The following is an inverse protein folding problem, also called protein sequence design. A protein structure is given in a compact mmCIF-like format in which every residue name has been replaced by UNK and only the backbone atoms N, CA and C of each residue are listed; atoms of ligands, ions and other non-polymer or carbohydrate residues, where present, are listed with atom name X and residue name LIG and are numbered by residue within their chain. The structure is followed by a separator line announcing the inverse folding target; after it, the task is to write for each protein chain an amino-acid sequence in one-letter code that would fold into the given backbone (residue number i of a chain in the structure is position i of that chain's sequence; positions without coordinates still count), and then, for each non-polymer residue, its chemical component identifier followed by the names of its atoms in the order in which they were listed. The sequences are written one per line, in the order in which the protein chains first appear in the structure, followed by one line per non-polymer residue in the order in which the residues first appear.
data_IF_279038560462
#
_entry.id   IF_279038560462
#
_cell.length_a   1.000
_cell.length_b   1.000
_cell.length_c   1.000
_cell.angle_alpha   90.00
_cell.angle_beta   90.00
_cell.angle_gamma   90.00
#
_symmetry.space_group_name_H-M   'P 1'
#
loop_
_entity.id
_entity.type
_entity.pdbx_description
1 polymer ?
#
# COMPACT_ATOMS: atom_id res chain seq x y z
N UNK A 1 -19.15 -12.39 13.14
CA UNK A 1 -20.28 -11.18 13.33
C UNK A 1 -21.58 -11.68 13.22
N UNK A 2 -22.78 -11.90 14.08
CA UNK A 2 -23.50 -12.94 14.51
C UNK A 2 -24.84 -11.74 13.67
N UNK A 3 -25.34 -13.13 12.75
CA UNK A 3 -26.96 -11.86 12.61
C UNK A 3 -27.54 -11.33 13.04
N UNK A 4 -27.72 -12.04 14.27
CA UNK A 4 -28.71 -10.84 15.35
C UNK A 4 -28.37 -10.13 16.07
N UNK A 5 -27.16 -9.95 15.96
CA UNK A 5 -26.64 -8.45 16.21
C UNK A 5 -26.45 -7.48 14.99
N UNK A 6 -26.35 -7.69 13.91
CA UNK A 6 -26.86 -6.64 12.66
C UNK A 6 -28.17 -6.57 12.19
N UNK A 7 -28.81 -7.31 12.63
CA UNK A 7 -30.87 -7.02 12.91
C UNK A 7 -30.52 -5.83 13.24
N UNK A 8 -30.47 -6.50 15.13
CA UNK A 8 -30.50 -5.42 15.71
C UNK A 8 -30.18 -3.48 15.49
N UNK A 9 -29.06 -3.99 14.98
CA UNK A 9 -28.71 -2.57 14.66
C UNK A 9 -28.94 -1.65 13.53
N UNK A 10 -29.76 -2.23 12.62
CA UNK A 10 -29.95 -1.85 10.83
C UNK A 10 -31.75 -1.61 10.85
N UNK A 11 -31.81 -2.53 11.86
CA UNK A 11 -33.71 -2.43 12.11
C UNK A 11 -34.27 -3.06 10.66
N UNK A 12 -33.44 -4.35 10.14
CA UNK A 12 -33.76 -4.84 8.82
C UNK A 12 -34.00 -6.15 9.38
N UNK A 13 -34.77 -6.92 8.60
CA UNK A 13 -35.64 -8.17 8.86
C UNK A 13 -34.05 -9.10 8.35
N UNK A 14 -34.04 -10.58 8.96
CA UNK A 14 -33.28 -11.45 8.85
C UNK A 14 -33.18 -11.63 7.58
N UNK A 15 -33.70 -11.43 6.60
CA UNK A 15 -33.94 -12.06 5.17
C UNK A 15 -32.89 -11.23 4.79
N UNK A 16 -33.17 -9.80 5.59
CA UNK A 16 -32.44 -8.30 4.22
C UNK A 16 -31.10 -8.43 4.62
N UNK A 17 -30.91 -8.61 5.82
CA UNK A 17 -29.76 -8.74 6.35
C UNK A 17 -28.60 -9.61 6.00
N UNK A 18 -29.31 -10.95 5.26
CA UNK A 18 -28.37 -12.07 4.81
C UNK A 18 -28.59 -11.76 3.69
N UNK A 19 -29.49 -10.91 2.78
CA UNK A 19 -29.16 -10.81 1.11
C UNK A 19 -27.94 -9.89 1.10
N UNK A 20 -27.88 -8.32 2.25
CA UNK A 20 -26.89 -7.96 2.03
C UNK A 20 -25.62 -8.09 2.53
N UNK A 21 -25.54 -9.13 3.32
CA UNK A 21 -24.10 -9.97 3.71
C UNK A 21 -23.75 -10.59 2.29
N UNK A 22 -24.82 -11.12 1.74
CA UNK A 22 -24.47 -12.15 0.76
C UNK A 22 -23.91 -11.79 -0.42
N UNK A 23 -24.58 -9.64 -0.78
CA UNK A 23 -24.05 -9.02 -1.27
C UNK A 23 -22.50 -8.97 -1.40
N UNK A 24 -22.38 -8.46 0.00
CA UNK A 24 -20.98 -7.84 0.23
C UNK A 24 -20.14 -8.77 0.13
N UNK A 25 -20.26 -10.02 0.45
CA UNK A 25 -19.60 -11.06 0.36
C UNK A 25 -19.37 -11.50 -1.50
N UNK A 26 -20.23 -11.71 -2.31
CA UNK A 26 -20.01 -11.29 -3.75
C UNK A 26 -19.20 -10.55 -4.49
N UNK A 27 -19.72 -9.32 -4.02
CA UNK A 27 -18.73 -8.12 -4.34
C UNK A 27 -17.10 -8.20 -3.88
N UNK A 28 -17.07 -8.59 -2.82
CA UNK A 28 -15.55 -8.34 -2.39
C UNK A 28 -15.08 -9.80 -2.88
N UNK A 29 -15.50 -11.05 -3.18
CA UNK A 29 -14.91 -12.37 -4.00
C UNK A 29 -14.99 -11.51 -5.18
N UNK A 30 -15.74 -10.56 -5.84
CA UNK A 30 -15.69 -10.17 -7.04
C UNK A 30 -13.77 -9.67 -7.65
N UNK A 31 -14.21 -8.66 -6.45
CA UNK A 31 -12.56 -7.88 -6.38
C UNK A 31 -11.49 -8.64 -6.13
N UNK A 32 -11.48 -9.78 -5.60
CA UNK A 32 -10.22 -10.70 -5.38
C UNK A 32 -10.06 -11.84 -6.39
N UNK A 33 -11.21 -12.32 -6.98
CA UNK A 33 -10.56 -12.78 -8.03
C UNK A 33 -9.99 -11.94 -9.10
N UNK A 34 -10.58 -10.67 -9.78
CA UNK A 34 -10.38 -10.18 -10.37
C UNK A 34 -8.74 -9.57 -10.15
N UNK A 35 -8.35 -9.37 -8.90
CA UNK A 35 -7.43 -8.90 -8.91
C UNK A 35 -5.99 -9.69 -9.07
N UNK A 36 -6.44 -11.24 -8.46
CA UNK A 36 -5.51 -12.68 -8.88
C UNK A 36 -5.83 -12.56 -10.41
N UNK A 37 -6.78 -12.64 -10.98
CA UNK A 37 -6.49 -12.66 -12.50
C UNK A 37 -5.91 -11.58 -12.96
N UNK A 38 -5.84 -10.75 -13.39
CA UNK A 38 -5.29 -9.51 -13.25
C UNK A 38 -3.36 -10.20 -13.13
N UNK A 39 -3.06 -10.24 -11.95
CA UNK A 39 -1.63 -10.45 -11.54
C UNK A 39 -1.28 -12.38 -11.92
N UNK A 40 -2.40 -13.32 -13.03
CA UNK A 40 -2.02 -14.76 -12.76
C UNK A 40 -0.66 -14.79 -13.89
N UNK A 41 -0.73 -13.52 -14.94
CA UNK A 41 0.76 -14.09 -15.52
C UNK A 41 2.05 -13.53 -14.70
N UNK A 42 2.03 -12.48 -13.79
CA UNK A 42 3.48 -12.20 -12.76
C UNK A 42 3.61 -13.79 -12.24
N UNK A 43 1.90 -13.80 -11.29
CA UNK A 43 2.26 -15.10 -10.71
C UNK A 43 3.08 -16.37 -10.73
N UNK A 44 2.32 -16.74 -12.55
CA UNK A 44 3.42 -17.70 -13.23
C UNK A 44 4.46 -17.52 -13.38
N UNK A 45 5.14 -16.24 -13.90
CA UNK A 45 6.38 -16.52 -14.33
C UNK A 45 7.08 -15.86 -13.18
N UNK A 46 6.96 -15.68 -11.87
CA UNK A 46 7.26 -15.83 -10.25
C UNK A 46 7.73 -17.20 -10.15
N UNK A 47 6.73 -18.46 -10.38
CA UNK A 47 6.46 -19.65 -9.98
C UNK A 47 7.67 -20.15 -10.78
N UNK A 48 7.72 -19.97 -12.31
CA UNK A 48 8.74 -20.32 -13.17
C UNK A 48 10.16 -20.02 -12.46
N UNK A 49 10.09 -18.67 -12.72
CA UNK A 49 11.59 -18.22 -12.21
C UNK A 49 12.44 -18.92 -10.79
N UNK A 50 10.97 -19.17 -9.62
CA UNK A 50 11.74 -19.36 -8.47
C UNK A 50 12.10 -21.46 -9.01
N UNK A 51 11.31 -22.14 -9.65
CA UNK A 51 11.71 -23.48 -9.86
C UNK A 51 12.82 -23.45 -10.83
N UNK A 52 12.93 -22.52 -11.63
CA UNK A 52 14.19 -22.84 -12.52
C UNK A 52 15.55 -22.48 -11.74
N UNK A 53 15.13 -21.27 -10.43
CA UNK A 53 16.12 -21.03 -9.40
C UNK A 53 16.90 -22.08 -8.76
N UNK A 54 15.81 -23.13 -8.71
CA UNK A 54 16.11 -24.66 -7.80
C UNK A 54 16.94 -25.68 -8.94
N UNK A 55 16.28 -25.85 -9.94
CA UNK A 55 16.70 -26.45 -11.09
C UNK A 55 18.59 -25.99 -11.27
N UNK A 56 18.69 -24.35 -11.47
CA UNK A 56 19.91 -24.13 -11.22
C UNK A 56 21.01 -24.63 -10.38
N UNK A 57 20.26 -24.67 -8.70
CA UNK A 57 21.33 -24.73 -7.60
C UNK A 57 21.60 -26.57 -7.50
N UNK A 58 20.66 -27.06 -8.46
CA UNK A 58 20.43 -28.49 -8.17
C UNK A 58 22.16 -28.66 -9.23
N UNK A 59 21.80 -28.09 -10.61
CA UNK A 59 22.94 -28.50 -11.59
C UNK A 59 24.66 -27.73 -11.33
N UNK A 60 24.60 -26.31 -10.44
CA UNK A 60 25.97 -26.02 -9.74
C UNK A 60 26.23 -26.44 -8.85
N UNK A 61 25.25 -27.17 -8.05
CA UNK A 61 26.19 -28.09 -6.54
C UNK A 61 26.83 -29.29 -6.92
N UNK A 62 27.97 -28.84 -6.09
CA UNK A 62 28.99 -29.55 -6.06
C UNK A 62 28.98 -31.00 -5.09
N UNK A 63 29.43 -32.29 -5.58
CA UNK A 63 29.58 -33.65 -4.55
C UNK A 63 30.28 -33.40 -3.71
N UNK A 64 30.23 -33.45 -2.53
CA UNK A 64 30.82 -33.41 -1.95
C UNK A 64 31.51 -34.91 -1.36
N UNK A 65 33.05 -35.21 -1.12
CA UNK A 65 33.65 -36.07 -1.13
C UNK A 65 32.99 -37.07 0.45
N UNK A 66 32.67 -37.78 0.59
CA UNK A 66 32.47 -38.34 1.82
C UNK A 66 32.83 -39.89 1.79
N UNK A 67 33.59 -40.08 2.70
CA UNK A 67 34.12 -41.78 3.11
C UNK A 67 33.45 -42.46 4.14
N UNK A 68 32.93 -43.69 3.77
CA UNK A 68 32.19 -44.84 4.69
C UNK A 68 32.97 -44.71 5.67
N UNK A 69 31.83 -44.77 7.13
CA UNK A 69 32.60 -44.44 8.41
C UNK A 69 32.85 -46.36 8.99
N UNK A 70 32.21 -47.37 8.14
CA UNK A 70 32.59 -48.44 8.15
C UNK A 70 34.00 -49.29 7.20
N UNK A 71 33.67 -48.64 5.86
CA UNK A 71 35.08 -49.28 5.38
C UNK A 71 35.56 -48.87 4.75
N UNK A 72 36.10 -47.02 5.05
CA UNK A 72 36.42 -45.80 4.95
C UNK A 72 36.85 -45.77 3.36
N UNK A 73 36.01 -46.51 2.45
CA UNK A 73 35.78 -46.00 0.91
C UNK A 73 35.35 -45.18 0.56
N UNK A 74 35.54 -44.61 -0.61
CA UNK A 74 34.85 -43.32 -0.91
C UNK A 74 33.36 -43.85 -1.49
N UNK A 75 32.05 -42.87 -1.23
CA UNK A 75 30.86 -43.17 -1.57
C UNK A 75 30.92 -42.41 -2.85
N UNK A 76 29.17 -43.17 -3.29
CA UNK A 76 29.33 -42.62 -4.87
C UNK A 76 27.78 -42.04 -4.58
N UNK A 77 27.54 -41.44 -5.33
CA UNK A 77 25.91 -40.53 -5.64
C UNK A 77 25.16 -41.41 -5.77
N UNK A 78 23.88 -41.75 -5.39
CA UNK A 78 22.80 -42.44 -6.13
C UNK A 78 21.79 -41.29 -6.02
N UNK A 79 21.56 -39.99 -5.14
CA UNK A 79 20.39 -39.21 -5.65
C UNK A 79 21.18 -37.81 -4.90
N UNK A 80 20.52 -36.81 -5.51
CA UNK A 80 20.43 -35.41 -4.93
C UNK A 80 19.16 -35.00 -5.36
N UNK A 81 18.98 -33.91 -3.85
CA UNK A 81 17.69 -32.99 -3.85
C UNK A 81 18.10 -31.59 -3.88
N UNK A 82 16.76 -30.31 -3.83
CA UNK A 82 17.14 -29.40 -2.95
C UNK A 82 16.44 -29.94 -1.32
N UNK A 83 16.98 -29.88 -0.22
CA UNK A 83 16.02 -29.66 0.78
C UNK A 83 15.41 -28.23 1.10
N UNK A 84 14.25 -27.82 0.80
CA UNK A 84 13.89 -26.73 1.09
C UNK A 84 13.08 -26.19 2.74
N UNK A 85 13.88 -25.43 3.12
CA UNK A 85 13.68 -24.67 4.58
C UNK A 85 12.18 -23.57 4.00
N UNK A 86 11.32 -24.06 4.59
CA UNK A 86 10.02 -23.28 4.58
C UNK A 86 9.44 -22.00 5.30
N UNK A 87 10.40 -21.69 6.52
CA UNK A 87 10.81 -21.00 7.11
C UNK A 87 11.29 -19.83 6.43
N UNK A 88 12.59 -20.43 5.81
CA UNK A 88 13.60 -19.20 4.96
C UNK A 88 13.71 -19.34 3.41
N UNK A 89 13.08 -19.15 2.46
CA UNK A 89 13.90 -20.08 1.12
C UNK A 89 14.65 -19.59 1.14
N UNK A 90 15.68 -18.68 1.30
CA UNK A 90 17.23 -18.24 1.20
C UNK A 90 18.11 -19.36 2.00
N UNK A 91 17.35 -20.05 2.75
CA UNK A 91 18.53 -21.23 3.15
C UNK A 91 18.43 -22.72 2.48
N UNK A 92 17.76 -22.58 1.57
CA UNK A 92 17.13 -24.02 0.37
C UNK A 92 18.73 -24.51 0.51
N UNK A 93 19.30 -26.03 0.56
CA UNK A 93 20.04 -26.36 0.36
C UNK A 93 20.18 -27.77 -0.64
N UNK A 94 21.32 -27.91 -1.25
CA UNK A 94 21.58 -29.68 -1.76
C UNK A 94 21.96 -30.10 -0.85
N UNK A 95 21.01 -31.49 -0.68
CA UNK A 95 21.79 -32.55 0.23
C UNK A 95 21.87 -33.97 -0.95
N UNK A 96 22.83 -34.46 -0.55
CA UNK A 96 23.32 -35.49 -1.45
C UNK A 96 23.23 -36.94 -0.57
N UNK A 97 22.59 -38.05 -1.22
CA UNK A 97 22.59 -39.13 -1.17
C UNK A 97 23.66 -40.24 -1.38
N UNK A 98 24.60 -40.42 -0.56
CA UNK A 98 25.83 -41.03 -0.73
C UNK A 98 25.55 -42.69 -0.75
N UNK A 99 26.00 -43.63 -1.62
CA UNK A 99 25.85 -45.18 -0.75
C UNK A 99 27.78 -45.86 -1.35
N UNK A 100 27.95 -46.66 -0.29
CA UNK A 100 28.99 -47.21 -0.22
C UNK A 100 28.81 -48.38 -1.26
N UNK A 101 30.19 -48.71 -2.03
CA UNK A 101 30.02 -49.51 -3.08
C UNK A 101 29.77 -51.37 -2.40
N UNK A 102 30.85 -51.44 -1.04
CA UNK A 102 31.21 -52.53 -0.12
C UNK A 102 30.39 -53.09 0.44
N UNK A 103 29.33 -52.14 1.23
CA UNK A 103 28.35 -51.92 2.19
C UNK A 103 27.50 -51.71 2.37
N UNK A 104 26.94 -51.19 0.84
CA UNK A 104 25.53 -50.58 1.06
C UNK A 104 24.73 -49.29 1.93
N UNK A 105 25.85 -48.74 2.95
CA UNK A 105 25.84 -47.90 3.60
C UNK A 105 25.62 -46.87 2.63
N UNK A 106 24.36 -46.01 3.55
CA UNK A 106 23.71 -44.37 3.34
C UNK A 106 23.72 -43.47 3.98
N UNK A 107 24.32 -42.42 3.43
CA UNK A 107 24.34 -41.19 4.16
C UNK A 107 23.82 -40.12 3.24
N UNK A 108 23.30 -39.16 3.86
CA UNK A 108 22.90 -37.91 3.57
C UNK A 108 23.63 -36.58 3.94
N UNK A 109 24.45 -35.84 2.92
CA UNK A 109 25.36 -35.19 3.08
C UNK A 109 25.17 -34.19 2.15
N UNK A 110 25.28 -32.78 2.98
CA UNK A 110 25.01 -31.49 2.36
C UNK A 110 26.37 -31.04 1.45
N UNK A 111 26.26 -29.93 0.68
CA UNK A 111 27.42 -29.77 -0.02
C UNK A 111 28.90 -29.20 0.65
N UNK A 112 28.87 -29.16 1.97
CA UNK A 112 30.08 -28.77 2.72
C UNK A 112 30.56 -29.70 3.16
N UNK A 113 29.88 -30.71 3.19
CA UNK A 113 30.27 -32.39 3.63
C UNK A 113 29.83 -32.93 4.88
N UNK A 114 28.57 -31.84 5.76
CA UNK A 114 28.22 -32.20 7.01
C UNK A 114 27.07 -33.32 6.91
N UNK A 115 27.49 -33.55 7.47
CA UNK A 115 25.95 -35.30 7.46
C UNK A 115 24.57 -34.74 8.18
N UNK A 116 23.36 -34.84 7.19
CA UNK A 116 22.42 -34.44 7.81
C UNK A 116 21.77 -35.43 9.32
N UNK A 117 21.08 -34.51 10.51
CA UNK A 117 20.67 -35.50 11.04
C UNK A 117 19.46 -35.56 11.12
N UNK A 118 19.32 -36.85 11.23
CA UNK A 118 17.64 -37.70 10.91
C UNK A 118 16.85 -36.71 11.57
N UNK A 119 15.74 -36.64 11.32
CA UNK A 119 14.52 -35.90 11.97
C UNK A 119 13.87 -36.96 13.26
N UNK A 120 14.36 -35.98 14.61
CA UNK A 120 13.74 -37.05 16.01
C UNK A 120 12.63 -36.71 16.04
N UNK A 121 11.70 -38.05 16.29
CA UNK A 121 10.30 -38.51 16.54
C UNK A 121 10.27 -38.29 17.88
N UNK A 122 9.45 -37.21 18.18
CA UNK A 122 9.16 -36.94 19.68
C UNK A 122 7.61 -37.60 20.00
N UNK A 123 7.66 -38.11 21.08
CA UNK A 123 6.44 -38.67 21.80
C UNK A 123 5.56 -37.98 21.97
N UNK A 124 4.17 -38.07 21.59
CA UNK A 124 3.00 -37.46 21.98
C UNK A 124 2.63 -37.08 23.50
N UNK A 125 2.70 -37.98 24.17
CA UNK A 125 2.62 -38.83 25.73
C UNK A 125 3.46 -37.74 26.64
N UNK A 126 4.94 -37.91 25.95
CA UNK A 126 5.95 -37.62 27.05
C UNK A 126 7.01 -36.98 26.36
N UNK A 127 6.97 -36.39 25.18
CA UNK A 127 8.06 -35.69 24.64
C UNK A 127 9.22 -35.91 24.35
N UNK A 128 9.60 -37.14 24.91
CA UNK A 128 10.90 -37.75 24.65
C UNK A 128 10.88 -38.36 23.45
N UNK A 129 12.67 -38.61 22.07
CA UNK A 129 12.79 -39.68 21.17
C UNK A 129 11.91 -40.91 21.02
N UNK A 130 11.64 -40.93 19.89
CA UNK A 130 11.09 -42.18 19.72
C UNK A 130 12.03 -43.23 18.58
N UNK A 131 12.40 -44.60 18.97
CA UNK A 131 12.97 -45.12 18.24
C UNK A 131 11.71 -46.21 17.37
N UNK A 132 12.38 -46.22 16.05
CA UNK A 132 12.12 -47.17 15.20
C UNK A 132 11.87 -48.42 15.13
N UNK A 133 10.26 -49.24 15.39
CA UNK A 133 10.76 -50.35 15.95
C UNK A 133 10.42 -51.62 15.09
N UNK A 134 9.76 -50.94 13.82
CA UNK A 134 10.06 -52.08 12.66
C UNK A 134 8.68 -51.32 11.47
N UNK A 135 9.24 -51.60 10.28
CA UNK A 135 8.44 -51.48 9.15
C UNK A 135 7.76 -52.78 8.50
N UNK A 136 6.24 -52.67 8.28
CA UNK A 136 5.93 -53.69 7.24
C UNK A 136 5.31 -52.99 6.36
N UNK A 137 5.86 -53.67 4.57
CA UNK A 137 5.11 -53.09 3.70
C UNK A 137 4.07 -54.38 3.35
N UNK A 138 3.23 -54.05 2.74
CA UNK A 138 2.55 -54.85 1.58
C UNK A 138 1.93 -54.14 0.23
N UNK A 139 1.55 -54.77 -1.13
CA UNK A 139 1.22 -54.05 -2.08
C UNK A 139 0.77 -52.84 -2.01
N UNK A 140 0.20 -52.63 -1.64
CA UNK A 140 -0.93 -51.52 -0.95
C UNK A 140 -0.97 -50.77 0.08
N UNK A 141 0.14 -50.55 1.15
CA UNK A 141 0.33 -49.71 2.14
C UNK A 141 1.54 -50.27 2.92
N UNK A 142 2.35 -49.33 3.93
CA UNK A 142 3.40 -49.32 4.43
C UNK A 142 3.02 -48.59 6.00
N UNK A 143 3.34 -49.85 7.00
CA UNK A 143 2.94 -49.67 8.34
C UNK A 143 4.02 -49.45 8.91
N UNK A 144 4.63 -48.06 9.35
CA UNK A 144 5.74 -48.01 10.67
C UNK A 144 5.28 -48.09 11.79
N UNK A 145 5.64 -48.62 12.52
CA UNK A 145 5.96 -48.42 13.69
C UNK A 145 7.20 -48.16 14.30
N UNK A 146 6.86 -46.74 15.41
CA UNK A 146 7.67 -46.47 16.46
C UNK A 146 7.37 -46.57 17.71
N UNK A 147 8.21 -46.89 18.82
CA UNK A 147 8.10 -46.82 20.35
C UNK A 147 9.37 -45.97 20.92
N UNK A 148 8.41 -45.86 21.63
CA UNK A 148 8.66 -44.58 23.04
C UNK A 148 9.97 -45.23 23.98
N UNK A 149 11.37 -45.38 24.18
CA UNK A 149 12.08 -45.63 25.09
C UNK A 149 11.46 -45.49 26.51
N UNK A 150 11.11 -44.29 26.77
CA UNK A 150 10.57 -43.55 28.28
C UNK A 150 9.06 -44.44 28.57
N UNK A 151 7.93 -44.24 27.56
CA UNK A 151 6.82 -44.49 28.18
C UNK A 151 6.05 -45.57 27.98
N UNK A 152 6.86 -46.44 26.99
CA UNK A 152 6.59 -47.56 26.10
C UNK A 152 4.67 -47.43 25.15
N UNK A 153 4.88 -46.05 24.93
CA UNK A 153 4.06 -45.80 24.05
C UNK A 153 4.34 -46.14 22.32
N UNK A 154 3.11 -46.61 22.00
CA UNK A 154 3.57 -46.98 20.43
C UNK A 154 2.81 -46.02 19.82
N UNK A 155 2.98 -45.62 18.15
CA UNK A 155 2.66 -45.02 17.32
C UNK A 155 2.58 -45.73 15.81
N UNK A 156 1.56 -46.11 14.84
CA UNK A 156 1.98 -46.96 13.96
C UNK A 156 1.45 -45.67 13.11
N UNK A 157 2.38 -45.36 12.04
CA UNK A 157 1.83 -44.47 10.96
C UNK A 157 1.80 -45.38 9.66
N UNK A 158 0.53 -45.32 8.95
CA UNK A 158 -0.10 -46.07 7.48
C UNK A 158 -0.04 -45.37 6.36
N UNK A 159 1.03 -45.86 5.81
CA UNK A 159 1.00 -44.77 4.23
C UNK A 159 -0.08 -45.99 3.39
N UNK A 160 -1.17 -45.20 2.91
CA UNK A 160 -1.80 -45.76 2.16
C UNK A 160 -1.07 -45.61 0.64
N UNK A 161 -0.99 -46.85 -0.62
CA UNK A 161 -0.28 -46.91 -1.59
C UNK A 161 -1.28 -47.42 -2.77
N UNK A 162 -2.54 -47.90 -2.47
CA UNK A 162 -3.69 -48.06 -3.27
C UNK A 162 -4.24 -46.82 -4.02
N UNK A 163 -4.18 -47.23 -5.04
CA UNK A 163 -4.84 -46.29 -6.49
C UNK A 163 -6.71 -46.09 -5.84
N UNK A 164 -6.56 -44.57 -5.86
CA UNK A 164 -7.52 -43.95 -6.18
C UNK A 164 -8.70 -44.45 -6.94
N UNK A 165 -10.24 -44.75 -6.41
CA UNK A 165 -11.03 -44.96 -7.06
C UNK A 165 -11.42 -44.12 -8.50
N UNK A 166 -11.12 -44.67 -9.86
CA UNK A 166 -12.16 -43.83 -10.50
C UNK A 166 -13.29 -42.76 -10.45
N UNK A 167 -14.03 -43.42 -9.92
CA UNK A 167 -15.36 -42.96 -9.59
C UNK A 167 -14.86 -41.93 -8.34
N UNK A 168 -14.11 -41.86 -7.80
CA UNK A 168 -13.73 -40.67 -7.05
C UNK A 168 -13.28 -39.81 -7.82
N UNK A 169 -12.18 -39.82 -8.51
CA UNK A 169 -11.42 -38.99 -9.49
C UNK A 169 -12.32 -37.89 -9.99
N UNK A 170 -13.06 -38.71 -10.45
CA UNK A 170 -14.46 -38.19 -11.57
C UNK A 170 -15.43 -37.48 -10.41
N UNK A 171 -16.05 -37.55 -9.61
CA UNK A 171 -16.16 -36.66 -8.81
C UNK A 171 -15.56 -35.69 -8.27
N UNK A 172 -14.51 -35.83 -8.01
CA UNK A 172 -13.23 -34.82 -7.67
C UNK A 172 -13.03 -33.47 -8.47
N UNK A 173 -13.13 -34.26 -10.16
CA UNK A 173 -12.96 -33.74 -11.50
C UNK A 173 -14.18 -32.22 -11.21
N UNK A 174 -15.00 -33.37 -11.40
CA UNK A 174 -16.55 -32.38 -11.40
C UNK A 174 -16.66 -31.22 -10.18
N UNK A 175 -15.86 -31.67 -9.01
CA UNK A 175 -16.34 -30.50 -8.21
C UNK A 175 -15.09 -29.79 -8.48
N UNK A 176 -13.90 -29.91 -8.95
CA UNK A 176 -13.49 -28.87 -9.13
C UNK A 176 -13.64 -28.16 -10.75
N UNK A 177 -14.13 -28.79 -11.37
CA UNK A 177 -14.72 -27.91 -12.75
C UNK A 177 -15.77 -26.85 -11.91
N UNK A 178 -16.75 -26.86 -11.37
CA UNK A 178 -17.58 -26.18 -10.61
C UNK A 178 -16.86 -25.03 -9.78
N UNK A 179 -16.27 -25.29 -9.22
CA UNK A 179 -15.22 -24.02 -8.18
C UNK A 179 -14.29 -23.58 -8.88
N UNK A 180 -13.86 -24.30 -10.20
CA UNK A 180 -13.11 -23.12 -11.34
C UNK A 180 -14.47 -22.36 -12.11
N UNK A 181 -15.51 -23.02 -12.24
CA UNK A 181 -16.17 -22.26 -12.59
C UNK A 181 -16.98 -20.60 -11.97
N UNK A 182 -16.93 -20.97 -10.10
CA UNK A 182 -17.26 -19.73 -9.52
C UNK A 182 -16.21 -19.22 -9.02
N UNK A 183 -14.76 -19.76 -9.46
CA UNK A 183 -13.93 -18.77 -8.57
C UNK A 183 -12.93 -18.17 -9.10
N UNK A 184 -12.74 -18.59 -10.95
CA UNK A 184 -12.05 -18.67 -11.62
C UNK A 184 -12.58 -17.28 -12.50
N UNK A 185 -12.13 -15.91 -13.75
CA UNK A 185 -12.61 -15.20 -14.10
C UNK A 185 -12.41 -15.88 -15.28
N UNK A 186 -13.11 -15.27 -16.37
CA UNK A 186 -12.83 -15.72 -17.78
C UNK A 186 -12.26 -13.95 -18.58
N UNK A 187 -11.76 -14.56 -19.61
CA UNK A 187 -11.16 -13.30 -20.47
C UNK A 187 -12.11 -11.92 -20.43
N UNK A 188 -13.56 -11.85 -20.51
CA UNK A 188 -14.49 -11.31 -20.47
C UNK A 188 -14.31 -10.47 -19.35
N UNK A 189 -14.86 -11.46 -17.97
CA UNK A 189 -15.04 -11.07 -16.87
C UNK A 189 -13.69 -10.11 -16.02
N UNK A 190 -12.53 -10.85 -16.64
CA UNK A 190 -10.90 -10.07 -16.20
C UNK A 190 -11.35 -8.69 -16.98
N UNK A 191 -11.83 -8.59 -18.38
CA UNK A 191 -11.68 -7.12 -19.00
C UNK A 191 -12.74 -6.10 -18.22
N UNK A 192 -14.11 -6.90 -17.92
CA UNK A 192 -14.91 -5.81 -16.99
C UNK A 192 -14.25 -5.55 -16.08
N UNK A 193 -13.16 -6.49 -15.44
CA UNK A 193 -12.95 -6.00 -13.88
C UNK A 193 -11.60 -4.80 -13.93
N UNK A 194 -11.39 -5.03 -15.05
CA UNK A 194 -10.15 -4.13 -15.52
C UNK A 194 -10.96 -2.83 -15.57
N UNK A 195 -12.20 -2.56 -16.48
CA UNK A 195 -12.43 -1.44 -17.11
C UNK A 195 -13.53 -0.56 -15.24
N UNK A 196 -14.14 -1.71 -14.65
CA UNK A 196 -14.56 -1.37 -13.62
C UNK A 196 -13.65 -0.73 -12.43
N UNK A 197 -12.28 -0.82 -12.13
CA UNK A 197 -11.70 -0.54 -11.30
C UNK A 197 -11.04 0.76 -11.67
N UNK A 198 -10.75 0.98 -13.23
CA UNK A 198 -9.96 2.19 -13.91
C UNK A 198 -11.34 3.03 -13.41
N UNK A 199 -12.82 2.70 -14.00
CA UNK A 199 -13.73 3.59 -13.66
C UNK A 199 -13.62 4.09 -12.17
N UNK A 200 -13.53 3.31 -11.12
CA UNK A 200 -13.74 3.86 -9.96
C UNK A 200 -12.98 4.60 -9.27
N UNK A 201 -11.37 4.36 -10.30
CA UNK A 201 -9.92 5.41 -9.66
C UNK A 201 -10.39 6.54 -10.30
N UNK A 202 -11.39 6.84 -11.48
CA UNK A 202 -11.57 8.05 -11.99
C UNK A 202 -12.67 8.86 -11.20
N UNK A 203 -13.61 7.96 -10.71
CA UNK A 203 -14.80 8.67 -9.70
C UNK A 203 -13.88 9.30 -8.56
N UNK A 204 -12.96 8.11 -8.19
CA UNK A 204 -12.50 8.92 -6.73
C UNK A 204 -11.82 9.95 -6.75
N UNK A 205 -11.08 10.47 -8.34
CA UNK A 205 -10.16 11.52 -8.39
C UNK A 205 -11.58 13.06 -8.47
N UNK A 206 -12.44 12.50 -9.17
CA UNK A 206 -14.16 13.28 -9.05
C UNK A 206 -13.98 13.82 -7.84
N UNK A 207 -14.86 13.13 -7.11
CA UNK A 207 -14.73 13.20 -5.25
C UNK A 207 -13.82 14.04 -4.72
N UNK A 208 -12.68 13.50 -5.37
CA UNK A 208 -11.54 14.69 -4.39
C UNK A 208 -11.66 15.72 -5.01
N UNK A 209 -11.92 15.80 -6.21
CA UNK A 209 -12.24 17.43 -6.70
C UNK A 209 -13.51 18.10 -6.18
N UNK A 210 -14.74 17.74 -6.05
CA UNK A 210 -15.96 18.04 -5.73
C UNK A 210 -15.70 18.22 -4.26
N UNK A 211 -14.64 17.37 -3.52
CA UNK A 211 -14.71 18.46 -1.96
C UNK A 211 -13.76 19.02 -1.31
N UNK A 212 -12.55 19.53 -2.42
CA UNK A 212 -12.00 20.59 -2.68
C UNK A 212 -12.60 21.57 -2.74
N UNK A 213 -13.53 21.52 -3.49
CA UNK A 213 -14.57 23.28 -4.00
C UNK A 213 -15.84 23.12 -2.61
N UNK A 214 -16.10 22.13 -2.33
CA UNK A 214 -17.04 22.61 -1.32
C UNK A 214 -16.13 22.94 0.16
N UNK A 215 -15.20 22.74 0.76
CA UNK A 215 -14.73 23.44 1.72
C UNK A 215 -13.96 24.56 1.37
N UNK A 216 -13.86 25.49 0.09
CA UNK A 216 -13.81 26.68 0.07
C UNK A 216 -14.89 27.47 -0.19
N UNK A 217 -16.72 26.74 -0.55
CA UNK A 217 -17.90 27.66 -0.65
C UNK A 217 -18.11 28.23 0.54
N UNK A 218 -17.88 27.53 2.01
CA UNK A 218 -18.27 29.24 3.66
C UNK A 218 -16.73 29.99 3.08
N UNK A 219 -15.67 30.01 2.76
CA UNK A 219 -14.90 31.11 2.80
C UNK A 219 -15.33 31.94 1.62
N UNK A 220 -15.63 31.82 0.90
CA UNK A 220 -16.32 32.41 -0.50
C UNK A 220 -17.41 33.49 0.05
N UNK A 221 -18.04 33.03 0.78
CA UNK A 221 -19.72 33.62 1.17
C UNK A 221 -18.80 34.62 2.63
N UNK A 222 -17.84 34.88 3.22
CA UNK A 222 -16.69 35.61 4.35
C UNK A 222 -16.35 36.54 3.56
N UNK A 223 -15.92 36.92 1.94
CA UNK A 223 -15.45 37.48 1.51
C UNK A 223 -15.98 38.53 1.30
N UNK A 224 -15.96 39.80 1.83
CA UNK A 224 -16.37 41.30 1.00
C UNK A 224 -16.16 42.04 -0.47
N UNK A 225 -16.89 41.72 -0.47
CA UNK A 225 -16.38 42.54 -2.78
C UNK A 225 -16.75 43.90 -2.42
N UNK A 226 -15.13 44.76 -1.98
CA UNK A 226 -14.68 46.35 -2.46
C UNK A 226 -14.89 46.88 -3.56
N UNK A 227 -15.74 47.61 -3.93
CA UNK A 227 -15.12 48.96 -4.95
C UNK A 227 -13.77 49.46 -4.89
N UNK A 228 -13.37 49.92 -5.94
CA UNK A 228 -11.93 50.51 -6.09
C UNK A 228 -12.53 51.84 -4.77
N UNK A 229 -13.36 52.14 -4.98
CA UNK A 229 -13.82 53.50 -4.08
C UNK A 229 -13.79 53.01 -2.63
N UNK A 230 -14.55 52.28 -2.07
CA UNK A 230 -14.59 51.43 -0.63
C UNK A 230 -13.14 51.61 -0.37
N UNK A 231 -12.48 50.35 -1.52
CA UNK A 231 -10.77 50.18 -0.97
C UNK A 231 -10.14 51.22 -0.56
N UNK A 232 -10.37 52.43 -1.46
CA UNK A 232 -9.96 53.87 -0.95
C UNK A 232 -10.10 54.15 0.82
N UNK A 233 -11.39 54.70 0.62
CA UNK A 233 -11.76 54.80 1.59
C UNK A 233 -11.45 53.99 2.96
N UNK A 234 -11.31 52.62 3.27
CA UNK A 234 -10.80 51.67 3.98
C UNK A 234 -9.20 51.79 4.37
N UNK A 235 -8.52 51.87 3.41
CA UNK A 235 -7.00 51.97 3.13
C UNK A 235 -6.73 53.36 4.13
N UNK A 236 -7.26 54.47 3.42
CA UNK A 236 -6.95 56.08 3.63
C UNK A 236 -7.20 55.76 5.67
N UNK A 237 -8.28 54.96 6.01
CA UNK A 237 -8.49 55.29 7.07
C UNK A 237 -7.73 54.24 7.91
N UNK A 238 -7.26 53.13 7.67
CA UNK A 238 -5.99 52.58 8.50
C UNK A 238 -4.53 52.60 8.19
N UNK A 239 -4.25 53.61 7.01
CA UNK A 239 -2.93 53.97 6.84
C UNK A 239 -2.77 55.32 7.58
N UNK A 240 -3.42 55.90 7.64
CA UNK A 240 -3.57 57.58 8.41
C UNK A 240 -3.34 57.33 9.99
N UNK A 241 -3.99 56.01 10.76
CA UNK A 241 -3.65 55.61 12.08
C UNK A 241 -2.33 54.88 12.24
N UNK A 242 -1.43 54.26 11.17
CA UNK A 242 -0.41 54.22 11.13
C UNK A 242 0.86 55.38 10.96
N UNK A 243 0.31 56.58 10.98
CA UNK A 243 1.48 57.53 10.13
C UNK A 243 1.45 57.14 9.08
N UNK A 244 0.87 57.13 8.10
CA UNK A 244 1.29 57.27 6.44
C UNK A 244 -0.33 58.73 5.93
N UNK A 245 0.24 59.11 4.96
CA UNK A 245 -0.30 60.52 4.77
C UNK A 245 -0.19 60.37 3.06
N UNK A 246 -1.24 60.97 2.85
CA UNK A 246 -1.16 61.53 1.35
C UNK A 246 -1.64 59.95 0.56
N UNK A 247 -2.18 59.37 0.84
CA UNK A 247 -2.68 58.24 0.07
C UNK A 247 -3.28 58.84 -1.64
N UNK A 248 -2.48 58.32 -2.73
CA UNK A 248 -3.21 58.53 -4.48
C UNK A 248 -3.45 57.18 -4.83
N UNK A 249 -3.76 56.94 -5.01
CA UNK A 249 -4.57 56.08 -6.20
C UNK A 249 -3.86 56.22 -7.85
N UNK A 250 -3.33 55.78 -8.61
CA UNK A 250 -3.93 55.53 -9.80
C UNK A 250 -4.83 54.93 -10.28
N UNK A 251 -4.76 55.15 -11.77
CA UNK A 251 -6.14 54.88 -12.74
C UNK A 251 -6.12 53.38 -12.62
N UNK A 252 -7.27 52.33 -12.49
CA UNK A 252 -7.44 51.39 -12.41
C UNK A 252 -7.27 50.74 -14.09
N UNK A 253 -6.37 49.59 -13.69
CA UNK A 253 -5.87 49.35 -15.04
C UNK A 253 -7.08 47.65 -14.96
N UNK A 254 -7.53 47.25 -16.14
CA UNK A 254 -8.83 46.25 -16.14
C UNK A 254 -8.23 45.42 -17.09
N UNK A 255 -7.58 44.38 -16.76
CA UNK A 255 -6.96 43.47 -17.48
C UNK A 255 -8.36 41.68 -17.32
N UNK A 256 -7.07 40.71 -17.23
CA UNK A 256 -7.39 39.79 -16.57
C UNK A 256 -8.11 39.85 -14.89
N UNK A 257 -7.52 41.33 -14.17
CA UNK A 257 -7.60 41.35 -12.83
C UNK A 257 -7.41 42.61 -13.00
N UNK A 258 -8.18 43.37 -11.63
CA UNK A 258 -8.57 44.63 -11.62
C UNK A 258 -7.15 45.27 -11.03
N UNK A 259 -6.14 45.89 -11.25
CA UNK A 259 -4.53 46.21 -10.83
C UNK A 259 -4.89 47.71 -10.29
N UNK A 260 -4.68 48.34 -9.00
CA UNK A 260 -4.48 49.60 -8.77
C UNK A 260 -3.62 49.86 -7.65
N UNK A 261 -2.48 50.93 -8.37
CA UNK A 261 -1.02 51.64 -7.80
C UNK A 261 -1.57 52.48 -6.52
N UNK A 262 -0.69 51.90 -5.68
CA UNK A 262 -1.09 53.16 -4.41
C UNK A 262 0.37 53.91 -4.00
N UNK A 263 0.35 54.94 -3.99
CA UNK A 263 1.26 55.98 -3.66
C UNK A 263 1.26 56.51 -2.31
N UNK A 264 1.92 56.34 -1.58
CA UNK A 264 1.94 57.44 0.12
C UNK A 264 2.90 57.68 0.38
N UNK A 265 3.20 58.86 1.35
CA UNK A 265 4.16 59.38 1.76
C UNK A 265 4.14 58.66 3.08
N UNK A 266 5.20 58.33 3.85
CA UNK A 266 5.79 58.15 5.13
C UNK A 266 5.72 59.47 5.99
N UNK A 267 5.12 59.52 6.94
CA UNK A 267 5.06 61.00 8.13
C UNK A 267 5.82 60.63 9.23
N UNK A 268 6.27 59.73 8.88
CA UNK A 268 7.36 59.13 10.56
C UNK A 268 9.02 59.54 9.97
N UNK A 269 9.51 60.69 10.27
CA UNK A 269 11.14 60.89 9.93
C UNK A 269 11.74 59.75 10.97
N UNK A 270 11.59 59.14 11.76
CA UNK A 270 12.13 58.29 13.01
C UNK A 270 12.30 56.89 12.28
N UNK A 271 11.15 56.31 11.05
CA UNK A 271 11.59 54.98 10.47
C UNK A 271 12.44 55.08 9.55
N UNK A 272 13.38 54.12 9.67
CA UNK A 272 14.17 53.09 8.64
C UNK A 272 13.11 52.79 7.21
N UNK A 273 13.88 53.00 6.03
CA UNK A 273 13.22 52.35 4.86
C UNK A 273 13.03 51.05 5.04
N UNK A 274 13.81 49.90 5.65
CA UNK A 274 13.03 48.45 5.84
C UNK A 274 11.95 48.42 6.61
N UNK A 275 11.67 49.07 8.07
CA UNK A 275 10.56 49.23 8.42
C UNK A 275 9.49 49.83 7.87
N UNK A 276 9.55 51.13 7.60
CA UNK A 276 8.34 51.70 6.73
C UNK A 276 7.94 50.51 5.73
N UNK A 277 8.60 49.75 4.70
CA UNK A 277 8.45 49.01 3.85
C UNK A 277 6.86 47.78 4.80
N UNK A 278 8.03 47.22 5.88
CA UNK A 278 7.15 46.40 6.75
C UNK A 278 6.32 46.52 7.01
N UNK A 279 6.09 47.24 7.79
CA UNK A 279 5.07 48.22 8.60
C UNK A 279 3.84 48.28 7.55
N UNK A 280 4.11 49.30 5.93
CA UNK A 280 3.23 49.25 5.36
C UNK A 280 2.53 48.23 4.29
N UNK A 281 3.47 46.76 4.18
CA UNK A 281 3.03 45.51 4.16
C UNK A 281 1.81 44.82 4.92
N UNK A 282 2.41 44.76 6.12
CA UNK A 282 1.45 44.00 7.44
C UNK A 282 0.70 45.27 7.51
N UNK A 283 0.27 45.81 7.20
CA UNK A 283 -0.67 46.95 7.46
C UNK A 283 -2.39 46.96 6.04
N UNK A 284 -1.38 46.80 5.31
CA UNK A 284 -2.20 46.92 3.79
C UNK A 284 -2.59 44.94 3.86
N UNK A 285 -1.75 43.91 4.22
CA UNK A 285 -2.43 42.75 4.00
C UNK A 285 -3.14 41.98 5.27
N UNK A 286 -3.27 43.00 6.50
CA UNK A 286 -4.33 43.00 7.55
C UNK A 286 -5.23 43.29 7.10
N UNK A 287 -5.44 44.74 6.46
CA UNK A 287 -6.62 45.34 6.14
C UNK A 287 -7.28 44.34 5.07
N UNK A 288 -6.71 43.85 4.23
CA UNK A 288 -7.40 43.38 2.79
C UNK A 288 -7.65 41.74 2.98
N UNK A 289 -7.58 40.59 4.41
CA UNK A 289 -7.07 39.77 4.61
C UNK A 289 -8.90 39.19 4.62
N UNK A 290 -9.82 40.06 4.30
CA UNK A 290 -10.92 39.57 4.77
C UNK A 290 -11.82 40.14 3.05
N UNK A 291 -11.21 40.38 2.25
CA UNK A 291 -11.99 41.24 1.31
C UNK A 291 -11.45 40.76 -0.25
N UNK A 292 -11.89 40.90 -1.17
CA UNK A 292 -11.34 40.28 -2.95
C UNK A 292 -10.31 41.38 -3.48
N UNK A 293 -9.62 41.55 -2.08
CA UNK A 293 -8.45 42.39 -2.62
C UNK A 293 -7.22 41.86 -2.14
N UNK A 294 -6.31 41.90 -3.18
CA UNK A 294 -4.57 41.35 -2.26
C UNK A 294 -3.54 42.62 -2.75
N UNK A 295 -2.33 42.18 -2.16
CA UNK A 295 -1.43 43.07 -2.42
C UNK A 295 -0.31 41.82 -3.04
N UNK A 296 -0.04 42.85 -4.59
CA UNK A 296 1.06 41.94 -5.09
C UNK A 296 2.35 41.38 -5.38
N UNK A 297 2.87 40.34 -5.92
CA UNK A 297 4.08 40.10 -5.08
C UNK A 297 5.26 40.87 -5.66
N UNK A 298 5.09 41.84 -6.33
CA UNK A 298 5.94 42.87 -6.88
C UNK A 298 5.84 43.74 -5.46
N UNK A 299 7.14 43.46 -4.89
CA UNK A 299 7.04 44.43 -3.58
C UNK A 299 6.89 45.76 -3.34
N UNK A 300 7.11 46.05 -2.07
CA UNK A 300 6.87 47.45 -2.11
C UNK A 300 7.95 47.96 -2.10
N UNK A 301 7.59 49.31 -3.01
CA UNK A 301 8.94 50.06 -3.15
C UNK A 301 8.87 51.27 -2.26
N UNK A 302 10.17 52.07 -1.89
CA UNK A 302 10.65 53.14 -1.16
C UNK A 302 11.57 53.91 -1.79
N UNK A 303 10.95 55.53 -2.52
CA UNK A 303 12.26 56.12 -2.47
C UNK A 303 12.01 57.35 -2.13
N UNK A 304 13.26 58.10 -0.84
CA UNK A 304 12.70 59.47 -0.55
C UNK A 304 11.63 59.74 0.53
N UNK A 305 11.37 58.61 1.37
CA UNK A 305 9.75 58.74 2.19
C UNK A 305 8.51 58.86 0.99
N UNK A 306 8.73 58.31 -0.29
CA UNK A 306 7.50 58.04 -0.52
C UNK A 306 7.11 56.18 -0.95
N UNK A 307 6.46 55.47 -0.93
CA UNK A 307 6.26 54.19 -0.81
C UNK A 307 5.16 53.99 -1.71
N UNK A 308 5.08 52.92 -2.50
CA UNK A 308 4.74 53.20 -4.01
C UNK A 308 4.39 51.19 -3.92
N UNK A 309 3.04 50.74 -4.24
CA UNK A 309 2.81 49.36 -3.94
C UNK A 309 1.64 48.97 -4.90
N UNK A 310 1.76 47.79 -5.13
CA UNK A 310 0.44 47.43 -6.14
C UNK A 310 -1.04 46.63 -5.71
N UNK A 311 -2.28 46.95 -5.84
CA UNK A 311 -3.42 46.04 -5.53
C UNK A 311 -3.81 45.68 -6.45
N UNK A 312 -4.08 44.09 -5.98
CA UNK A 312 -4.87 43.40 -6.91
C UNK A 312 -6.03 42.85 -6.92
N UNK A 313 -7.37 43.54 -7.35
CA UNK A 313 -8.38 42.99 -7.25
C UNK A 313 -9.11 41.67 -8.13
N UNK A 314 -9.47 41.09 -7.45
CA UNK A 314 -10.62 39.66 -7.81
C UNK A 314 -12.03 39.97 -7.88
N UNK A 315 -12.80 39.73 -9.19
CA UNK A 315 -14.08 39.75 -9.39
C UNK A 315 -14.87 39.25 -9.79
N UNK A 316 -14.02 37.46 -10.35
CA UNK A 316 -14.48 36.59 -10.50
C UNK A 316 -14.70 35.63 -9.71
N UNK A 317 -16.06 34.35 -9.47
CA UNK A 317 -15.88 33.60 -8.37
C UNK A 317 -14.65 32.87 -8.48
N UNK A 318 -14.52 32.46 -9.75
CA UNK A 318 -13.03 31.50 -9.73
C UNK A 318 -11.65 32.44 -9.47
N UNK A 319 -11.97 33.68 -9.44
CA UNK A 319 -10.30 34.45 -9.01
C UNK A 319 -10.61 34.60 -7.09
N UNK A 320 -11.65 34.58 -6.81
CA UNK A 320 -12.17 34.56 -5.47
C UNK A 320 -11.53 33.11 -4.77
N UNK A 321 -11.81 32.45 -5.27
CA UNK A 321 -11.36 30.47 -5.36
C UNK A 321 -9.93 30.67 -5.26
N UNK A 322 -9.05 30.94 -6.59
CA UNK A 322 -7.76 31.49 -6.14
C UNK A 322 -7.02 32.37 -5.01
N UNK A 323 -7.66 33.48 -4.88
CA UNK A 323 -7.42 34.11 -3.86
C UNK A 323 -7.32 33.37 -2.13
N UNK A 324 -8.39 32.08 -2.09
CA UNK A 324 -8.51 31.58 -0.81
C UNK A 324 -7.77 30.26 -0.47
N UNK A 325 -7.76 30.11 -1.60
CA UNK A 325 -6.15 29.05 -2.09
C UNK A 325 -5.34 29.61 -2.04
N UNK A 326 -4.70 30.66 -1.89
CA UNK A 326 -3.27 31.22 -1.70
C UNK A 326 -3.29 31.98 -0.52
N UNK A 327 -4.46 32.12 0.40
CA UNK A 327 -4.36 32.69 1.57
C UNK A 327 -4.07 31.31 2.53
N UNK A 328 -5.16 30.34 2.00
CA UNK A 328 -4.40 28.86 2.97
C UNK A 328 -3.14 28.36 2.81
N UNK A 329 -2.76 28.36 1.74
CA UNK A 329 -1.44 27.88 1.59
C UNK A 329 -0.34 28.81 2.29
N UNK A 330 -0.60 30.02 2.26
CA UNK A 330 0.55 30.95 3.53
C UNK A 330 0.38 30.65 4.81
N UNK A 331 -0.90 30.33 4.88
CA UNK A 331 -1.03 29.71 6.63
C UNK A 331 -0.68 28.76 7.04
N UNK A 332 -0.74 27.61 5.85
CA UNK A 332 0.17 26.85 6.24
C UNK A 332 1.18 26.51 6.38
N UNK A 333 2.04 27.64 5.40
CA UNK A 333 3.56 27.74 5.50
C UNK A 333 3.95 28.48 6.36
N UNK A 334 3.43 29.34 7.13
CA UNK A 334 3.78 30.03 8.62
C UNK A 334 3.36 29.13 9.95
N UNK A 335 3.14 27.87 10.35
CA UNK A 335 2.73 26.97 10.76
C UNK A 335 4.28 26.43 10.91
#
# INVERSE_FOLDING_TARGET
MDIDDLCKKTKSTKKEAISSLSGFCNMHMWFEKGARAAEKEERIQEWINADKALDKLLEDSIEPRTFCTKCDRLMQLRYKRVEKDYDNSNNDKVIFLLQCPDCEGRKWVYEDGTEREPYKRLCEKCSSEMEHAGEKMTKKMVKTTYKCTKCEHKEVDELDLSEEDPKEKEKELAEFMKDKARYCLDEKGLQEYKEGRDNLKRMEELVKEFKKDDDIRPQLKEIEKLSVASLEKKLKATLRRKGFDKLRTSEPKVDKYITVDVKLRDAKEDREEYQSKQDLKHAVEKTLEKTNWSLMTTGISYRLGVLECSLKGHDSEDQIKELVRSREKKAAKKR
#
